data_IF_399504806656
#
_entry.id   IF_399504806656
#
_cell.length_a   1.000
_cell.length_b   1.000
_cell.length_c   1.000
_cell.angle_alpha   90.00
_cell.angle_beta   90.00
_cell.angle_gamma   90.00
#
_symmetry.space_group_name_H-M   'P 1'
#
loop_
_entity.id
_entity.type
_entity.pdbx_description
1 polymer ?
#
# COMPACT_ATOMS: atom_id res chain seq x y z
N UNK A 1 4.90 29.87 14.80
CA UNK A 1 3.48 29.41 14.47
C UNK A 1 2.75 31.07 14.58
N UNK A 2 2.48 31.53 15.62
CA UNK A 2 1.66 32.98 15.56
C UNK A 2 1.49 33.70 13.97
N UNK A 3 2.65 34.10 13.74
CA UNK A 3 2.97 34.87 12.44
C UNK A 3 2.58 33.75 11.11
N UNK A 4 2.73 32.75 11.22
CA UNK A 4 2.43 31.82 10.18
C UNK A 4 0.94 31.30 10.11
N UNK A 5 0.57 30.99 10.97
CA UNK A 5 -1.38 31.42 11.27
C UNK A 5 -1.92 32.55 10.62
N UNK A 6 -1.58 33.86 11.54
CA UNK A 6 -2.10 35.28 11.16
C UNK A 6 -2.32 35.13 9.22
N UNK A 7 -0.54 35.19 8.77
CA UNK A 7 -0.76 35.16 7.39
C UNK A 7 -1.98 34.61 6.47
N UNK A 8 -1.72 33.16 6.51
CA UNK A 8 -2.56 32.17 6.42
C UNK A 8 -3.94 31.90 6.52
N UNK A 9 -5.02 32.55 7.80
CA UNK A 9 -5.87 32.82 8.07
C UNK A 9 -6.20 34.01 7.09
N UNK A 10 -4.97 35.23 7.08
CA UNK A 10 -5.88 36.21 6.43
C UNK A 10 -5.68 36.23 4.93
N UNK A 11 -5.70 34.94 3.80
CA UNK A 11 -5.63 34.68 3.32
C UNK A 11 -4.46 34.49 2.21
N UNK A 12 -3.04 35.20 2.50
CA UNK A 12 -1.72 35.15 2.41
C UNK A 12 -1.24 34.13 2.04
N UNK A 13 -0.31 33.07 1.19
CA UNK A 13 0.35 32.43 0.84
C UNK A 13 1.98 32.24 1.79
N UNK A 14 1.97 31.35 1.73
CA UNK A 14 3.44 31.48 2.40
C UNK A 14 4.32 30.56 0.77
N UNK A 15 6.06 31.26 1.29
CA UNK A 15 7.15 30.71 -0.06
C UNK A 15 7.20 29.33 0.41
N UNK A 16 7.82 28.64 -0.25
CA UNK A 16 8.00 27.43 0.01
C UNK A 16 9.24 27.72 1.11
N UNK A 17 10.13 28.10 1.26
CA UNK A 17 11.13 28.08 2.50
C UNK A 17 10.09 28.49 3.98
N UNK A 18 9.43 29.49 3.98
CA UNK A 18 8.81 30.29 4.96
C UNK A 18 7.66 28.47 5.37
N UNK A 19 7.35 27.81 4.57
CA UNK A 19 6.09 26.68 4.88
C UNK A 19 7.34 26.00 5.14
N UNK A 20 8.02 25.32 4.93
CA UNK A 20 9.47 24.41 5.50
C UNK A 20 9.64 24.90 6.95
N UNK A 21 9.90 25.98 7.03
CA UNK A 21 10.00 26.52 8.80
C UNK A 21 9.02 26.34 9.40
N UNK A 22 7.67 26.97 8.60
CA UNK A 22 6.15 26.42 9.59
C UNK A 22 5.83 25.11 9.74
N UNK A 23 6.40 24.12 8.50
CA UNK A 23 6.28 22.68 9.03
C UNK A 23 7.33 22.35 10.03
N UNK A 24 8.11 22.46 10.18
CA UNK A 24 9.35 21.94 11.68
C UNK A 24 8.69 22.50 12.68
N UNK A 25 7.94 23.98 12.68
CA UNK A 25 6.82 24.31 14.21
C UNK A 25 5.89 24.04 14.59
N UNK A 26 5.18 23.63 13.13
CA UNK A 26 3.72 23.04 13.56
C UNK A 26 3.87 21.83 14.00
N UNK A 27 4.86 20.42 14.02
CA UNK A 27 5.42 19.58 14.25
C UNK A 27 5.63 19.39 15.72
N UNK A 28 7.03 20.30 15.99
CA UNK A 28 7.56 20.17 17.01
C UNK A 28 6.84 20.88 17.63
N UNK A 29 6.81 21.97 17.80
CA UNK A 29 6.51 23.37 18.95
C UNK A 29 5.19 23.73 18.99
N UNK A 30 4.13 23.47 18.91
CA UNK A 30 2.81 23.74 18.11
C UNK A 30 2.10 23.29 19.04
N UNK A 31 1.06 23.91 19.85
CA UNK A 31 -0.16 23.01 20.55
C UNK A 31 -1.29 22.94 19.68
N UNK A 32 -1.85 22.19 20.07
CA UNK A 32 -3.06 21.09 19.56
C UNK A 32 -4.15 22.50 18.78
N UNK A 33 -4.34 23.47 19.41
CA UNK A 33 -5.07 24.62 19.28
C UNK A 33 -4.39 25.11 17.83
N UNK A 34 -3.23 25.29 17.71
CA UNK A 34 -1.86 25.79 17.09
C UNK A 34 -2.29 25.15 15.88
N UNK A 35 -1.78 24.26 15.48
CA UNK A 35 -2.28 22.88 14.64
C UNK A 35 -3.63 23.18 14.04
N UNK A 36 -4.81 22.58 14.82
CA UNK A 36 -6.04 23.00 13.69
C UNK A 36 -6.15 24.29 13.64
N UNK A 37 -5.93 25.48 14.38
CA UNK A 37 -6.13 27.06 13.02
C UNK A 37 -4.99 26.83 12.37
N UNK A 38 -3.49 26.52 12.17
CA UNK A 38 -3.30 26.20 10.66
C UNK A 38 -3.67 25.39 9.74
N UNK A 39 -4.31 24.38 10.38
CA UNK A 39 -4.97 23.39 9.49
C UNK A 39 -6.19 23.93 8.64
N UNK A 40 -6.80 24.40 9.55
CA UNK A 40 -8.23 25.45 9.13
C UNK A 40 -7.88 26.62 8.66
N UNK A 41 -7.20 27.52 8.31
CA UNK A 41 -6.00 28.61 7.68
C UNK A 41 -6.20 27.77 6.04
N UNK A 42 -4.76 27.60 6.41
CA UNK A 42 -5.01 26.35 5.21
C UNK A 42 -5.39 26.38 3.94
N UNK A 43 -6.85 25.49 4.59
CA UNK A 43 -8.16 25.05 3.88
C UNK A 43 -8.70 26.11 3.61
N UNK A 44 -9.46 26.86 4.21
CA UNK A 44 -9.66 27.81 4.28
C UNK A 44 -9.13 28.72 2.96
N UNK A 45 -8.53 29.10 3.03
CA UNK A 45 -7.60 29.99 1.81
C UNK A 45 -6.97 29.20 0.91
N UNK A 46 -7.30 27.55 0.59
CA UNK A 46 -6.56 26.88 -0.09
C UNK A 46 -5.06 26.81 -0.51
N UNK A 47 -5.29 25.61 -0.34
CA UNK A 47 -3.00 25.35 -0.24
C UNK A 47 -2.37 25.41 -1.74
N UNK A 48 -1.31 26.34 -1.77
CA UNK A 48 -0.32 26.20 -2.93
C UNK A 48 0.70 25.19 -2.80
N UNK A 49 1.01 24.86 -4.49
CA UNK A 49 2.02 23.55 -4.24
C UNK A 49 3.19 23.89 -3.52
N UNK A 50 3.84 25.28 -3.16
CA UNK A 50 4.79 25.78 -2.58
C UNK A 50 4.64 25.04 -1.06
N UNK A 51 3.13 25.78 -0.62
CA UNK A 51 2.98 25.15 0.68
C UNK A 51 3.06 23.67 1.02
N UNK A 52 2.41 23.19 0.35
CA UNK A 52 2.16 21.21 0.03
C UNK A 52 4.09 21.03 0.56
N UNK A 53 4.82 21.35 -0.65
CA UNK A 53 6.07 20.99 -0.61
C UNK A 53 6.71 21.56 0.57
N UNK A 54 6.48 22.70 0.73
CA UNK A 54 7.47 23.20 1.56
C UNK A 54 6.85 22.51 3.40
N UNK A 55 5.66 22.40 3.69
CA UNK A 55 5.35 21.84 4.74
C UNK A 55 6.00 20.07 5.24
N UNK A 56 5.42 19.28 3.61
CA UNK A 56 6.60 17.88 3.61
C UNK A 56 7.69 18.20 3.60
N UNK A 57 8.66 19.09 3.30
CA UNK A 57 10.43 19.19 3.86
C UNK A 57 10.51 19.29 5.09
N UNK A 58 9.39 20.44 5.51
CA UNK A 58 9.72 20.75 7.18
C UNK A 58 9.29 19.20 7.88
N UNK A 59 8.56 18.61 7.42
CA UNK A 59 8.02 17.17 8.38
C UNK A 59 9.14 16.34 8.17
N UNK A 60 9.53 16.01 6.67
CA UNK A 60 10.36 15.21 6.62
C UNK A 60 11.87 15.34 7.43
N UNK A 61 12.10 16.76 7.29
CA UNK A 61 13.57 16.84 8.37
C UNK A 61 13.15 16.22 9.44
N UNK A 62 12.47 16.39 10.48
CA UNK A 62 12.35 15.79 11.50
C UNK A 62 11.87 13.97 11.87
N UNK A 63 11.82 13.54 10.67
CA UNK A 63 11.28 12.44 10.36
C UNK A 63 12.52 10.80 10.48
N UNK A 64 11.73 9.87 11.48
CA UNK A 64 12.85 9.08 11.92
C UNK A 64 13.32 8.16 10.91
N UNK A 65 14.04 8.36 10.06
CA UNK A 65 14.29 7.77 8.83
C UNK A 65 14.41 6.11 8.57
N UNK A 66 14.67 5.44 7.64
CA UNK A 66 14.47 4.19 7.78
C UNK A 66 15.22 4.06 6.14
N UNK A 67 16.69 3.51 6.43
CA UNK A 67 17.30 3.05 5.26
C UNK A 67 17.86 1.67 5.44
N UNK A 68 16.77 0.75 4.21
CA UNK A 68 17.32 -0.17 4.32
C UNK A 68 18.44 -0.35 3.06
N UNK A 69 19.27 -1.61 3.01
CA UNK A 69 20.70 -1.64 1.96
C UNK A 69 20.17 -2.69 0.83
N UNK A 70 19.01 -2.00 0.10
CA UNK A 70 18.69 -2.46 -0.77
C UNK A 70 18.30 -1.14 -1.93
N UNK A 71 18.39 -1.95 -3.23
CA UNK A 71 17.86 -0.86 -4.13
C UNK A 71 17.37 -1.78 -5.49
N UNK A 72 16.36 -1.46 -6.20
CA UNK A 72 15.31 -0.16 -6.13
C UNK A 72 14.65 -0.35 -4.95
N UNK A 73 14.60 0.24 -4.29
CA UNK A 73 12.75 0.20 -3.49
C UNK A 73 11.65 0.87 -3.89
N UNK A 74 10.60 0.59 -3.75
CA UNK A 74 9.39 0.67 -4.44
C UNK A 74 8.72 1.23 -3.23
N UNK A 75 7.81 2.91 -2.76
CA UNK A 75 7.21 2.87 -2.00
C UNK A 75 5.24 3.44 -2.45
N UNK A 76 4.51 2.06 -1.40
CA UNK A 76 3.60 2.45 -1.82
C UNK A 76 2.78 3.47 -0.78
N UNK A 77 1.80 4.44 -1.35
CA UNK A 77 1.08 5.35 -0.52
C UNK A 77 -0.41 5.54 -1.01
N UNK A 78 -1.04 5.75 -0.54
CA UNK A 78 -2.24 6.39 -0.95
C UNK A 78 -3.08 7.53 -0.16
N UNK A 79 -4.02 8.37 -0.52
CA UNK A 79 -4.55 9.43 0.21
C UNK A 79 -5.58 9.15 0.70
N UNK A 80 -6.26 8.01 0.50
CA UNK A 80 -7.14 7.24 1.05
C UNK A 80 -8.56 7.85 -0.06
N UNK A 81 -9.42 6.93 -0.63
CA UNK A 81 -10.36 7.20 -1.44
C UNK A 81 -11.56 7.11 -0.55
N UNK A 82 -12.48 8.35 0.06
CA UNK A 82 -13.57 8.11 0.29
C UNK A 82 -14.40 6.50 0.32
N UNK A 83 -14.54 5.50 1.47
CA UNK A 83 -15.84 4.56 1.49
C UNK A 83 -16.34 3.95 0.29
N UNK A 84 -14.92 3.36 -0.77
CA UNK A 84 -15.59 2.38 -1.88
C UNK A 84 -15.49 1.11 -1.42
N UNK A 85 -15.19 0.47 -0.13
CA UNK A 85 -15.46 -0.25 0.19
C UNK A 85 -14.78 -1.87 -0.50
N UNK A 86 -13.65 -1.75 -0.91
CA UNK A 86 -12.82 -2.33 -1.71
C UNK A 86 -12.15 -3.44 -0.74
N UNK A 87 -11.47 -4.89 -0.44
CA UNK A 87 -10.50 -5.19 -0.16
C UNK A 87 -9.04 -4.82 0.16
N UNK A 88 -8.14 -4.76 0.47
CA UNK A 88 -6.85 -4.01 0.38
C UNK A 88 -5.83 -4.54 -0.52
N UNK A 89 -6.50 -3.91 -1.78
CA UNK A 89 -6.03 -4.34 -2.96
C UNK A 89 -4.20 -3.93 -3.06
N UNK A 90 -3.92 -2.99 -2.58
CA UNK A 90 -2.74 -2.02 -2.41
C UNK A 90 -1.90 -3.27 -2.09
N UNK A 91 -1.92 -3.96 -0.65
CA UNK A 91 -1.19 -4.89 0.14
C UNK A 91 -1.12 -6.70 -0.81
N UNK A 92 -2.00 -6.38 -1.38
CA UNK A 92 -2.33 -7.55 -1.79
C UNK A 92 -1.10 -7.57 -3.45
N UNK A 93 -1.76 -6.36 -4.15
CA UNK A 93 -0.36 -6.34 -5.33
C UNK A 93 0.91 -6.74 -4.73
N UNK A 94 1.14 -5.44 -3.73
CA UNK A 94 2.78 -5.43 -3.03
C UNK A 94 3.18 -7.12 -2.47
N UNK A 95 2.39 -7.76 -1.97
CA UNK A 95 2.91 -9.18 -1.95
C UNK A 95 3.34 -10.09 -3.29
N UNK A 96 2.49 -9.84 -4.06
CA UNK A 96 2.72 -10.29 -6.09
C UNK A 96 3.89 -9.49 -6.40
N UNK A 97 4.36 -8.37 -5.92
CA UNK A 97 4.89 -7.44 -6.41
C UNK A 97 6.65 -8.33 -5.26
N UNK A 98 6.60 -8.56 -4.07
CA UNK A 98 7.70 -8.82 -3.48
C UNK A 98 8.00 -9.91 -3.57
N UNK A 99 6.64 -11.19 -4.25
CA UNK A 99 6.78 -12.37 -4.63
C UNK A 99 7.53 -12.24 -6.26
N UNK A 100 7.89 -10.79 -7.08
CA UNK A 100 8.73 -10.88 -8.02
C UNK A 100 9.68 -10.51 -7.79
N UNK A 101 10.01 -10.48 -6.80
CA UNK A 101 11.59 -9.95 -6.55
C UNK A 101 11.94 -8.66 -5.95
N UNK A 102 10.47 -7.15 -5.88
CA UNK A 102 10.51 -6.19 -5.80
C UNK A 102 10.70 -6.06 -4.20
N UNK A 103 11.36 -4.72 -3.60
CA UNK A 103 12.11 -4.40 -2.80
C UNK A 103 10.53 -3.46 -2.52
N UNK A 104 9.98 -3.09 -1.05
CA UNK A 104 8.52 -2.69 -0.96
C UNK A 104 8.59 -1.87 0.13
N UNK A 105 8.32 -0.69 0.37
CA UNK A 105 8.36 -0.46 1.91
C UNK A 105 6.59 0.84 1.35
N UNK A 106 6.24 0.23 2.41
CA UNK A 106 4.66 1.60 2.48
C UNK A 106 4.70 2.18 4.08
N UNK A 107 4.12 3.37 3.76
CA UNK A 107 4.06 4.74 4.46
C UNK A 107 2.61 4.56 4.99
N UNK A 108 2.07 3.80 6.15
CA UNK A 108 0.85 3.96 6.80
C UNK A 108 -0.23 4.79 7.05
N UNK A 109 -0.86 5.54 6.95
CA UNK A 109 -1.57 6.54 7.21
C UNK A 109 -2.52 6.12 8.32
N UNK A 110 -2.65 6.82 9.78
CA UNK A 110 -3.65 6.72 10.72
C UNK A 110 -2.86 6.28 12.09
N UNK A 111 -3.27 5.68 13.12
CA UNK A 111 -2.77 5.84 14.40
C UNK A 111 -1.78 4.00 14.38
N UNK A 112 -1.05 3.41 14.80
CA UNK A 112 -0.35 2.60 15.21
C UNK A 112 -1.88 1.43 15.62
N UNK A 113 -2.44 1.75 16.37
CA UNK A 113 -3.87 0.74 17.30
C UNK A 113 -4.21 0.04 16.21
N UNK A 114 -4.92 1.31 14.96
CA UNK A 114 -5.74 0.75 13.96
C UNK A 114 -5.66 -0.42 13.41
N UNK A 115 -4.13 -0.82 13.42
CA UNK A 115 -3.74 -1.52 12.77
C UNK A 115 -3.22 -2.77 13.31
N UNK A 116 -3.50 -2.54 14.77
CA UNK A 116 -3.20 -3.96 15.62
C UNK A 116 -4.20 -5.47 15.46
N UNK A 117 -5.07 -5.24 15.05
CA UNK A 117 -5.93 -6.49 13.92
C UNK A 117 -5.31 -6.94 13.13
N UNK A 118 -4.66 -6.16 12.01
CA UNK A 118 -4.38 -6.31 10.63
C UNK A 118 -2.66 -7.03 10.91
N UNK A 119 -1.82 -6.64 11.83
CA UNK A 119 -0.43 -6.97 12.09
C UNK A 119 -0.34 -8.27 12.01
N UNK A 120 -0.95 -9.50 12.85
CA UNK A 120 -0.90 -10.90 12.89
C UNK A 120 -1.20 -11.69 11.57
N UNK A 121 -2.03 -11.36 10.57
CA UNK A 121 -3.04 -11.58 9.53
C UNK A 121 -2.36 -11.73 8.51
N UNK A 122 -1.32 -10.77 8.03
CA UNK A 122 -0.60 -10.56 6.62
C UNK A 122 0.51 -10.57 6.66
N UNK A 123 1.15 -11.59 7.79
CA UNK A 123 2.55 -12.24 7.50
C UNK A 123 4.13 -10.52 7.76
N UNK A 124 3.33 -9.56 6.92
CA UNK A 124 3.97 -8.28 7.09
C UNK A 124 4.39 -7.56 8.60
N UNK A 125 5.77 -7.91 8.38
CA UNK A 125 6.19 -6.62 10.10
C UNK A 125 5.65 -4.74 9.50
N UNK A 126 5.06 -5.08 10.84
CA UNK A 126 4.87 -3.38 11.14
C UNK A 126 5.57 -3.25 12.28
N UNK A 127 6.01 -2.14 12.45
CA UNK A 127 7.07 -1.98 13.56
C UNK A 127 7.55 -0.10 13.48
N UNK A 128 7.65 0.22 14.62
CA UNK A 128 8.08 1.73 15.46
C UNK A 128 9.15 1.77 15.09
N UNK A 129 10.35 0.98 15.27
CA UNK A 129 11.95 0.67 15.08
C UNK A 129 12.46 0.90 13.31
N UNK A 130 12.93 1.85 13.43
CA UNK A 130 13.40 1.96 11.73
C UNK A 130 14.29 0.77 11.16
N UNK A 131 14.97 0.33 12.32
CA UNK A 131 15.87 -0.88 11.98
C UNK A 131 15.10 -1.58 11.71
N UNK A 132 14.14 -1.97 12.61
CA UNK A 132 13.32 -3.28 12.18
C UNK A 132 12.60 -3.20 11.18
N UNK A 133 11.98 -1.77 10.91
CA UNK A 133 11.27 -2.07 9.38
C UNK A 133 12.51 -2.09 7.64
N UNK A 134 13.59 -1.85 8.17
CA UNK A 134 14.88 -1.77 7.35
C UNK A 134 15.19 -3.46 7.17
N UNK A 135 15.52 -3.92 8.08
CA UNK A 135 15.40 -5.56 8.26
C UNK A 135 14.70 -6.25 7.23
N UNK A 136 13.24 -6.04 7.72
CA UNK A 136 12.25 -6.56 7.26
C UNK A 136 11.89 -6.32 5.85
N UNK A 137 12.25 -5.11 5.25
CA UNK A 137 12.82 -4.59 4.17
C UNK A 137 13.73 -6.08 3.35
N UNK A 138 15.06 -5.61 3.63
CA UNK A 138 16.13 -6.74 3.19
C UNK A 138 15.70 -7.91 3.35
N UNK A 139 15.14 -8.49 4.32
CA UNK A 139 14.99 -10.04 4.59
C UNK A 139 14.26 -10.83 3.93
N UNK A 140 12.80 -9.80 3.76
CA UNK A 140 11.12 -10.05 3.63
C UNK A 140 11.24 -9.45 2.01
N UNK A 141 11.72 -8.78 1.62
CA UNK A 141 11.59 -7.88 0.84
C UNK A 141 10.29 -6.90 0.85
N UNK A 142 9.87 -6.71 2.34
CA UNK A 142 8.80 -5.57 2.61
C UNK A 142 8.66 -4.99 4.05
N UNK A 143 8.56 -3.76 4.27
CA UNK A 143 8.16 -3.13 5.83
C UNK A 143 7.21 -2.26 5.57
N UNK A 144 6.48 -2.41 6.73
CA UNK A 144 5.13 -1.25 6.76
C UNK A 144 5.92 -0.53 7.96
N UNK A 145 5.92 1.21 7.51
CA UNK A 145 5.85 2.10 8.63
C UNK A 145 4.49 2.74 8.77
N UNK A 146 4.53 2.80 10.33
CA UNK A 146 3.01 3.73 10.63
C UNK A 146 3.19 5.47 10.58
N UNK A 147 3.23 5.92 9.93
CA UNK A 147 3.12 7.48 9.99
C UNK A 147 3.35 8.10 11.30
N UNK A 148 2.60 7.44 11.98
CA UNK A 148 2.52 8.39 13.89
C UNK A 148 3.49 8.20 14.64
N UNK A 149 4.45 7.16 14.42
CA UNK A 149 5.69 6.63 14.69
C UNK A 149 6.88 7.18 14.22
N UNK A 150 6.45 7.63 12.83
CA UNK A 150 7.49 8.37 11.75
C UNK A 150 7.69 9.64 12.23
N UNK A 151 6.97 10.11 11.84
CA UNK A 151 6.80 11.84 12.08
C UNK A 151 6.38 12.64 13.67
N UNK A 152 6.97 13.00 14.68
CA UNK A 152 6.89 13.65 15.51
C UNK A 152 5.43 14.95 15.20
N UNK A 153 4.38 15.11 16.03
CA UNK A 153 3.55 15.49 16.23
C UNK A 153 2.24 14.98 15.49
N UNK A 154 2.49 13.81 15.10
CA UNK A 154 1.39 13.47 14.35
C UNK A 154 0.15 12.69 14.73
N UNK A 155 0.14 12.15 16.36
CA UNK A 155 -0.27 11.76 16.98
C UNK A 155 -1.85 12.78 17.32
N UNK A 156 -1.15 14.18 17.41
CA UNK A 156 -1.93 15.50 17.66
C UNK A 156 -2.62 15.42 16.45
N UNK A 157 -2.12 15.15 15.73
CA UNK A 157 -2.62 15.81 13.82
C UNK A 157 -3.94 14.36 13.58
N UNK A 158 -3.68 13.10 14.18
CA UNK A 158 -4.69 12.22 14.26
C UNK A 158 -5.72 12.41 14.99
N UNK A 159 -5.62 12.62 15.92
CA UNK A 159 -6.46 12.88 16.87
C UNK A 159 -7.75 14.16 16.65
N UNK A 160 -7.42 15.39 15.92
CA UNK A 160 -7.52 16.54 15.39
C UNK A 160 -8.85 16.40 14.11
N UNK A 161 -7.85 15.12 13.21
CA UNK A 161 -8.37 14.58 12.21
C UNK A 161 -9.74 13.56 12.38
N UNK A 162 -9.50 12.92 13.32
CA UNK A 162 -10.62 11.88 14.43
C UNK A 162 -11.36 12.74 14.44
N UNK A 163 -11.88 14.06 15.20
CA UNK A 163 -12.34 14.64 15.44
C UNK A 163 -13.22 15.52 14.48
N UNK A 164 -12.50 16.02 13.30
CA UNK A 164 -12.88 17.02 12.46
C UNK A 164 -13.90 16.54 11.52
N UNK A 165 -13.12 15.59 10.79
CA UNK A 165 -14.05 14.86 10.14
C UNK A 165 -13.77 15.38 8.60
N UNK A 166 -12.58 16.17 8.35
CA UNK A 166 -12.17 17.11 7.19
C UNK A 166 -11.32 16.94 6.64
N UNK A 167 -11.26 16.74 5.42
CA UNK A 167 -9.84 16.96 3.79
C UNK A 167 -8.72 18.04 4.49
N UNK A 168 -7.74 17.71 4.72
CA UNK A 168 -6.70 18.50 4.89
C UNK A 168 -5.54 18.64 3.47
N UNK A 169 -4.46 19.43 3.93
CA UNK A 169 -3.09 19.29 3.02
C UNK A 169 -2.56 18.28 3.69
N UNK A 170 -3.00 17.51 4.79
CA UNK A 170 -2.39 16.07 5.04
C UNK A 170 -2.94 14.95 4.19
N UNK A 171 -4.05 15.34 3.10
CA UNK A 171 -4.52 14.03 2.76
C UNK A 171 -3.46 13.88 1.60
N UNK A 172 -2.35 15.17 0.92
CA UNK A 172 -1.93 15.02 0.19
C UNK A 172 -0.17 14.51 0.53
N UNK A 173 -0.04 15.33 2.17
CA UNK A 173 0.99 14.92 2.32
C UNK A 173 1.65 13.48 2.62
N UNK A 174 1.14 13.07 2.52
CA UNK A 174 1.03 11.42 3.21
C UNK A 174 2.20 10.76 2.59
N UNK A 175 2.13 10.90 0.89
CA UNK A 175 2.85 10.22 0.18
C UNK A 175 4.19 10.74 0.26
N UNK A 176 4.20 12.32 0.42
CA UNK A 176 5.83 13.13 0.30
C UNK A 176 6.69 13.01 1.41
N UNK A 177 5.86 12.70 2.53
CA UNK A 177 6.99 13.03 3.94
C UNK A 177 7.22 11.45 4.07
N UNK A 178 7.38 10.40 3.21
CA UNK A 178 8.08 8.82 3.34
C UNK A 178 9.19 9.11 3.74
N UNK A 179 9.48 7.93 4.83
CA UNK A 179 10.57 7.90 5.53
C UNK A 179 11.75 7.58 5.28
N UNK A 180 11.76 6.57 3.91
CA UNK A 180 12.24 5.68 3.27
C UNK A 180 13.59 6.66 2.29
N UNK A 181 12.77 7.34 1.57
CA UNK A 181 13.42 8.24 0.73
C UNK A 181 13.52 7.26 -0.76
N UNK A 182 12.45 6.29 -0.86
CA UNK A 182 12.36 4.90 -1.76
C UNK A 182 12.53 5.78 -3.31
N UNK A 183 13.58 4.89 -4.22
CA UNK A 183 13.79 5.35 -5.55
C UNK A 183 12.13 5.57 -6.49
N UNK A 184 11.53 5.04 -6.34
CA UNK A 184 10.53 5.06 -6.84
C UNK A 184 9.22 5.11 -5.74
N UNK A 185 7.64 5.65 -6.60
CA UNK A 185 6.71 5.54 -5.70
C UNK A 185 5.33 5.65 -6.63
N UNK A 186 4.59 4.56 -6.35
CA UNK A 186 3.45 4.27 -6.35
C UNK A 186 2.01 5.13 -5.11
N UNK A 187 1.25 6.06 -5.91
CA UNK A 187 0.58 7.09 -5.02
C UNK A 187 -1.34 6.82 -5.35
N UNK A 188 -1.82 6.54 -4.81
CA UNK A 188 -3.34 6.50 -5.17
C UNK A 188 -3.55 7.64 -4.39
N UNK A 189 -4.31 8.54 -5.08
CA UNK A 189 -5.34 9.75 -4.71
C UNK A 189 -6.77 9.87 -4.54
N UNK A 190 -7.63 10.38 -4.04
CA UNK A 190 -9.04 10.00 -3.89
C UNK A 190 -9.67 10.83 -4.66
N UNK A 191 -9.41 11.68 -5.62
CA UNK A 191 -9.91 12.63 -7.25
C UNK A 191 -8.64 12.43 -7.97
N UNK A 192 -9.33 12.57 -9.33
CA UNK A 192 -8.45 12.50 -10.49
C UNK A 192 -7.71 14.31 -10.30
N UNK A 193 -7.93 15.39 -10.07
CA UNK A 193 -7.76 16.94 -10.00
C UNK A 193 -6.03 16.84 -9.22
N UNK A 194 -6.20 15.51 -8.09
CA UNK A 194 -4.83 15.43 -6.93
C UNK A 194 -3.89 14.67 -8.22
N UNK A 195 -4.06 13.98 -9.51
CA UNK A 195 -3.28 13.28 -9.73
C UNK A 195 -1.93 14.38 -10.58
N UNK A 196 -1.92 15.31 -11.22
CA UNK A 196 -0.91 16.51 -11.42
C UNK A 196 -0.75 16.60 -10.81
N UNK A 197 -0.97 17.68 -9.16
CA UNK A 197 -0.51 18.17 -8.78
C UNK A 197 0.37 17.52 -7.02
N UNK A 198 0.18 16.07 -7.22
CA UNK A 198 0.62 15.14 -6.25
C UNK A 198 1.83 14.76 -7.00
N UNK A 199 1.53 14.62 -8.86
CA UNK A 199 3.40 14.14 -9.16
C UNK A 199 4.44 15.41 -9.08
N UNK A 200 3.79 16.67 -9.39
CA UNK A 200 4.45 17.88 -9.57
C UNK A 200 5.41 17.92 -7.65
N UNK A 201 4.06 18.05 -6.73
CA UNK A 201 5.21 17.91 -5.76
C UNK A 201 6.16 16.29 -5.31
N UNK A 202 5.77 15.43 -5.60
CA UNK A 202 6.74 14.31 -5.37
C UNK A 202 7.96 14.52 -6.28
N UNK A 203 7.88 15.03 -7.60
CA UNK A 203 9.05 15.65 -8.32
C UNK A 203 10.10 16.55 -7.56
N UNK A 204 9.03 17.48 -7.02
CA UNK A 204 9.77 18.76 -6.48
C UNK A 204 10.46 18.50 -5.09
N UNK A 205 10.07 17.52 -4.14
CA UNK A 205 10.50 16.81 -3.45
C UNK A 205 11.53 16.23 -3.48
N UNK A 206 11.88 15.66 -4.82
CA UNK A 206 13.32 14.94 -5.47
C UNK A 206 12.49 13.51 -5.35
N UNK A 207 11.13 12.78 -6.21
CA UNK A 207 10.98 11.60 -6.44
C UNK A 207 11.76 11.65 -8.20
N UNK A 208 12.75 10.48 -8.00
CA UNK A 208 12.89 10.53 -9.64
C UNK A 208 12.22 9.52 -10.42
N UNK A 209 11.05 8.68 -9.70
CA UNK A 209 10.60 7.73 -10.35
C UNK A 209 8.87 7.57 -9.65
N UNK A 210 8.04 8.21 -10.25
CA UNK A 210 6.38 8.28 -9.79
C UNK A 210 5.44 7.34 -10.21
N UNK A 211 4.53 6.99 -10.16
CA UNK A 211 3.13 6.81 -10.71
C UNK A 211 2.15 7.29 -9.83
N UNK A 212 0.99 8.74 -10.04
CA UNK A 212 0.61 8.51 -9.17
C UNK A 212 -0.81 8.56 -10.14
N UNK A 213 -1.73 8.27 -9.39
CA UNK A 213 -3.10 7.14 -10.09
C UNK A 213 -3.98 7.77 -9.31
N UNK A 214 -5.23 7.51 -10.37
CA UNK A 214 -6.46 7.75 -9.91
C UNK A 214 -7.86 7.10 -10.67
N UNK A 215 -8.50 5.90 -10.27
CA UNK A 215 -8.95 4.93 -11.19
C UNK A 215 -10.47 4.88 -10.79
N UNK A 216 -11.27 5.66 -11.76
CA UNK A 216 -12.64 5.74 -11.38
C UNK A 216 -13.17 5.67 -10.10
N UNK A 217 -12.88 6.55 -9.67
CA UNK A 217 -13.26 6.70 -8.07
C UNK A 217 -12.30 6.07 -6.87
N UNK A 218 -11.25 5.71 -7.23
CA UNK A 218 -11.18 4.88 -6.70
C UNK A 218 -9.18 5.28 -6.44
N UNK A 219 -8.66 5.28 -5.36
CA UNK A 219 -6.99 5.58 -5.03
C UNK A 219 -6.35 4.70 -5.47
N UNK A 220 -6.23 3.74 -6.35
CA UNK A 220 -5.67 2.82 -7.14
C UNK A 220 -5.71 2.10 -8.75
N UNK A 221 -4.69 1.55 -9.49
CA UNK A 221 -5.05 1.62 -10.61
C UNK A 221 -6.43 0.89 -10.65
N UNK A 222 -7.54 1.06 -11.70
CA UNK A 222 -9.07 0.09 -11.83
C UNK A 222 -8.55 -0.47 -12.92
N UNK A 223 -9.84 -1.64 -12.88
CA UNK A 223 -10.30 -2.43 -13.76
C UNK A 223 -11.42 -2.15 -14.13
N UNK A 224 -12.15 -1.47 -13.48
CA UNK A 224 -13.93 -1.40 -13.60
C UNK A 224 -14.14 -0.25 -14.64
N UNK A 225 -12.95 0.84 -15.19
CA UNK A 225 -12.75 2.54 -15.85
C UNK A 225 -11.50 2.86 -16.16
N UNK A 226 -11.57 4.00 -16.53
CA UNK A 226 -10.35 4.71 -16.96
C UNK A 226 -10.15 5.21 -15.82
N UNK A 227 -8.29 4.82 -15.69
CA UNK A 227 -6.99 5.05 -14.79
C UNK A 227 -6.69 6.94 -15.42
N UNK A 228 -6.84 7.63 -14.24
CA UNK A 228 -5.99 9.06 -14.64
C UNK A 228 -4.21 9.08 -13.77
N UNK A 229 -3.55 9.35 -15.08
CA UNK A 229 -2.04 8.22 -14.47
C UNK A 229 -1.36 10.02 -14.90
N UNK A 230 -0.24 9.96 -13.78
CA UNK A 230 0.38 11.10 -13.85
C UNK A 230 1.88 10.27 -13.64
N UNK A 231 2.55 9.84 -14.77
CA UNK A 231 3.91 9.63 -14.38
C UNK A 231 5.28 10.57 -14.35
N UNK A 232 6.08 10.30 -12.86
CA UNK A 232 7.14 11.55 -12.67
C UNK A 232 8.00 10.02 -13.23
N UNK A 233 9.33 10.67 -14.04
CA UNK A 233 10.17 9.97 -14.75
C UNK A 233 11.84 10.81 -15.21
N UNK A 234 12.75 11.44 -14.53
CA UNK A 234 13.68 11.43 -14.97
C UNK A 234 13.75 13.53 -14.68
N UNK A 235 12.97 13.98 -14.28
CA UNK A 235 12.46 15.22 -13.85
C UNK A 235 11.16 15.41 -14.30
N UNK A 236 10.86 14.75 -15.63
CA UNK A 236 9.54 15.02 -16.07
C UNK A 236 8.42 14.43 -15.74
N UNK A 237 7.13 15.59 -15.91
CA UNK A 237 5.70 14.69 -15.99
C UNK A 237 5.08 14.42 -16.75
N UNK A 238 4.56 13.40 -17.20
CA UNK A 238 3.20 12.68 -18.14
C UNK A 238 2.41 12.55 -17.65
N UNK A 239 0.98 12.92 -18.16
CA UNK A 239 0.15 12.50 -17.62
C UNK A 239 -0.75 11.80 -18.73
N UNK A 240 -1.78 10.61 -18.31
CA UNK A 240 -1.95 9.92 -19.51
C UNK A 240 -3.04 9.05 -18.37
N UNK A 241 -4.34 8.85 -19.39
CA UNK A 241 -5.63 7.86 -19.42
C UNK A 241 -4.74 6.26 -19.91
N UNK A 242 -5.03 5.52 -18.41
CA UNK A 242 -5.24 4.08 -19.17
C UNK A 242 -6.54 3.37 -18.58
N UNK A 243 -6.40 2.43 -19.88
CA UNK A 243 -7.83 1.42 -19.80
C UNK A 243 -6.98 -0.22 -19.01
N UNK A 244 -7.96 -0.31 -18.79
CA UNK A 244 -7.57 -2.23 -18.13
C UNK A 244 -7.14 -2.97 -19.57
N UNK A 245 -7.54 -2.69 -20.93
CA UNK A 245 -7.16 -3.24 -21.83
C UNK A 245 -5.76 -3.16 -22.38
N UNK A 246 -5.27 -1.63 -21.89
CA UNK A 246 -3.89 -0.70 -22.43
C UNK A 246 -2.49 -1.90 -21.79
N UNK A 247 -3.80 -2.76 -20.48
CA UNK A 247 -2.35 -3.33 -19.60
C UNK A 247 -2.66 -4.95 -19.30
N UNK A 248 -3.40 -5.38 -21.12
CA UNK A 248 -3.88 -7.15 -21.31
C UNK A 248 -4.57 -7.05 -20.03
N UNK A 249 -5.35 -6.33 -19.66
CA UNK A 249 -7.06 -6.67 -18.59
C UNK A 249 -8.34 -6.59 -18.98
N UNK A 250 -8.74 -7.38 -18.59
CA UNK A 250 -10.85 -7.67 -18.99
C UNK A 250 -11.12 -6.05 -17.82
N UNK A 251 -12.07 -5.65 -18.88
CA UNK A 251 -12.76 -4.60 -17.99
C UNK A 251 -14.17 -5.23 -16.84
N UNK A 252 -14.33 -5.07 -15.50
CA UNK A 252 -14.83 -5.95 -14.71
C UNK A 252 -16.10 -4.47 -13.99
N UNK A 253 -17.16 -4.82 -13.77
CA UNK A 253 -18.08 -4.11 -13.20
C UNK A 253 -17.22 -3.76 -11.34
N UNK A 254 -17.42 -3.13 -11.08
CA UNK A 254 -17.11 -2.29 -9.77
C UNK A 254 -17.81 -3.18 -8.79
N UNK A 255 -18.68 -3.62 -8.90
CA UNK A 255 -19.41 -4.30 -7.85
C UNK A 255 -18.66 -5.63 -7.72
N UNK A 256 -18.14 -6.28 -8.50
CA UNK A 256 -17.10 -7.43 -8.22
C UNK A 256 -15.78 -7.45 -7.30
N UNK A 257 -15.72 -5.63 -7.77
CA UNK A 257 -14.30 -5.76 -7.42
C UNK A 257 -14.86 -5.44 -5.37
N UNK A 258 -15.85 -5.07 -5.00
CA UNK A 258 -16.26 -4.71 -3.54
C UNK A 258 -16.33 -5.76 -2.79
N UNK A 259 -15.96 -5.76 -1.25
CA UNK A 259 -15.94 -6.54 -0.31
C UNK A 259 -16.51 -6.14 1.03
N UNK A 260 -17.48 -6.69 1.94
CA UNK A 260 -17.42 -6.49 3.31
C UNK A 260 -16.16 -6.65 3.88
N UNK A 261 -15.91 -5.10 5.02
CA UNK A 261 -14.70 -4.94 5.36
C UNK A 261 -14.66 -5.79 6.92
N UNK A 262 -14.96 -7.15 7.00
CA UNK A 262 -14.50 -8.32 7.93
C UNK A 262 -13.97 -9.08 7.12
N UNK A 263 -12.61 -9.48 7.88
CA UNK A 263 -11.85 -10.63 8.06
C UNK A 263 -10.49 -10.59 6.80
N UNK A 264 -10.00 -9.52 6.15
CA UNK A 264 -9.07 -9.96 5.65
C UNK A 264 -7.71 -9.88 6.30
N UNK A 265 -7.42 -11.03 5.76
CA UNK A 265 -6.34 -11.88 6.22
C UNK A 265 -5.25 -12.65 5.38
N UNK A 266 -4.17 -13.60 5.38
CA UNK A 266 -3.42 -14.47 4.20
C UNK A 266 -4.25 -15.13 3.59
N UNK A 267 -5.09 -15.64 4.46
CA UNK A 267 -6.02 -16.83 3.24
C UNK A 267 -7.12 -16.12 1.99
N UNK A 268 -7.51 -14.68 3.02
CA UNK A 268 -8.39 -13.98 1.71
C UNK A 268 -7.16 -13.62 0.75
N UNK A 269 -6.42 -13.06 1.20
CA UNK A 269 -5.25 -12.60 0.03
C UNK A 269 -5.16 -13.37 -1.00
N UNK A 270 -4.16 -15.10 -0.30
CA UNK A 270 -3.94 -16.28 -1.40
C UNK A 270 -5.43 -16.22 -2.01
N UNK A 271 -6.96 -16.18 -1.33
CA UNK A 271 -7.72 -16.70 -2.17
C UNK A 271 -7.83 -15.71 -3.31
N UNK A 272 -8.16 -14.45 -3.45
CA UNK A 272 -7.45 -13.37 -4.22
C UNK A 272 -6.99 -13.32 -5.43
N UNK A 273 -5.57 -13.52 -4.81
CA UNK A 273 -4.60 -13.94 -5.91
C UNK A 273 -4.42 -15.22 -6.58
N UNK A 274 -4.76 -15.71 -5.98
CA UNK A 274 -5.34 -17.65 -6.85
C UNK A 274 -6.69 -17.48 -7.27
N UNK A 275 -7.06 -16.27 -7.94
CA UNK A 275 -8.29 -16.06 -8.22
C UNK A 275 -9.67 -17.21 -7.75
N UNK A 276 -9.24 -17.27 -6.74
CA UNK A 276 -10.65 -18.51 -6.06
C UNK A 276 -11.94 -17.57 -5.60
N UNK A 277 -11.43 -16.49 -5.55
CA UNK A 277 -12.38 -15.06 -4.90
C UNK A 277 -12.95 -14.04 -6.53
N UNK A 278 -12.97 -14.85 -7.46
CA UNK A 278 -12.99 -14.01 -8.69
C UNK A 278 -12.26 -13.34 -9.04
N UNK A 279 -12.44 -13.41 -10.92
CA UNK A 279 -11.21 -12.56 -11.82
C UNK A 279 -11.19 -11.42 -11.67
N UNK A 280 -12.26 -10.53 -11.76
CA UNK A 280 -12.51 -9.05 -11.23
C UNK A 280 -10.91 -8.95 -10.08
N UNK A 281 -11.54 -9.57 -9.13
CA UNK A 281 -10.16 -8.75 -7.96
C UNK A 281 -9.20 -9.66 -8.11
N UNK A 282 -8.71 -10.76 -8.55
CA UNK A 282 -7.71 -10.98 -8.81
C UNK A 282 -6.69 -9.80 -10.19
N UNK A 283 -7.43 -9.39 -11.10
CA UNK A 283 -7.08 -8.31 -12.38
C UNK A 283 -7.14 -6.95 -11.76
N UNK A 284 -7.82 -6.75 -11.02
CA UNK A 284 -7.50 -5.54 -9.61
C UNK A 284 -6.30 -5.70 -8.84
N UNK A 285 -5.74 -6.45 -8.66
CA UNK A 285 -4.23 -7.03 -7.72
C UNK A 285 -3.67 -6.82 -8.57
N UNK A 286 -3.46 -7.86 -10.27
CA UNK A 286 -2.92 -7.61 -11.41
C UNK A 286 -1.95 -5.99 -11.80
N UNK A 287 -3.54 -5.52 -11.83
CA UNK A 287 -3.41 -3.67 -12.18
C UNK A 287 -1.80 -3.32 -11.04
N UNK A 288 -2.41 -3.05 -10.12
CA UNK A 288 -1.39 -2.89 -9.00
C UNK A 288 0.16 -3.52 -9.26
N UNK A 289 -0.17 -4.70 -8.93
CA UNK A 289 0.97 -5.13 -9.17
C UNK A 289 1.94 -5.32 -10.41
N UNK A 290 1.32 -5.05 -11.34
CA UNK A 290 2.07 -4.45 -12.55
C UNK A 290 2.83 -3.26 -12.80
N UNK A 291 1.69 -2.49 -11.82
CA UNK A 291 1.97 -1.04 -11.88
C UNK A 291 3.52 -0.64 -10.75
N UNK A 292 3.48 -1.56 -9.93
CA UNK A 292 4.96 -1.54 -8.50
C UNK A 292 5.89 -2.28 -9.51
N UNK A 293 5.60 -3.18 -10.25
CA UNK A 293 6.90 -4.12 -10.89
C UNK A 293 7.58 -3.41 -11.89
N UNK A 294 6.31 -2.39 -13.04
CA UNK A 294 7.09 -1.81 -14.09
C UNK A 294 7.88 0.08 -13.12
N UNK A 295 7.34 0.59 -11.94
CA UNK A 295 8.15 1.27 -11.37
C UNK A 295 9.51 0.95 -10.85
N UNK A 296 9.66 -0.17 -10.11
CA UNK A 296 10.65 -0.92 -9.82
C UNK A 296 11.73 -1.50 -10.65
N UNK A 297 11.41 -1.11 -12.25
CA UNK A 297 12.17 -0.91 -13.38
C UNK A 297 12.75 -2.77 -13.77
N UNK A 298 11.79 -3.14 -13.12
CA UNK A 298 11.52 -4.93 -13.41
C UNK A 298 11.03 -5.69 -14.53
N UNK A 299 10.15 -4.05 -15.25
CA UNK A 299 9.43 -4.46 -16.48
C UNK A 299 9.34 -3.02 -17.44
N UNK A 300 9.64 -3.30 -18.07
CA UNK A 300 9.75 -1.77 -19.42
C UNK A 300 8.44 -1.25 -19.26
N UNK A 301 7.23 -1.72 -19.79
CA UNK A 301 6.00 -1.07 -19.96
C UNK A 301 4.94 -1.90 -18.31
N UNK A 302 4.26 -1.00 -18.49
CA UNK A 302 2.85 -1.15 -17.43
C UNK A 302 1.96 -2.74 -18.07
N UNK A 303 2.07 -3.15 -19.13
CA UNK A 303 1.50 -4.37 -19.65
C UNK A 303 2.51 -5.51 -19.29
N UNK A 304 3.91 -5.32 -19.47
CA UNK A 304 4.79 -6.52 -19.42
C UNK A 304 5.11 -6.77 -17.31
N UNK A 305 4.40 -5.48 -16.86
CA UNK A 305 4.54 -5.50 -15.47
C UNK A 305 3.51 -6.51 -15.08
N UNK A 306 2.25 -6.39 -15.72
CA UNK A 306 0.89 -7.35 -15.58
C UNK A 306 1.14 -8.63 -15.88
N UNK A 307 2.25 -8.56 -16.89
CA UNK A 307 2.31 -10.36 -17.44
C UNK A 307 3.47 -10.99 -16.50
N UNK A 308 4.29 -9.97 -16.13
CA UNK A 308 5.29 -10.45 -15.03
C UNK A 308 4.81 -10.66 -13.52
N UNK A 309 3.51 -9.92 -13.18
CA UNK A 309 2.72 -10.08 -11.77
C UNK A 309 1.97 -11.52 -11.62
N UNK A 310 1.17 -11.69 -13.28
CA UNK A 310 0.52 -12.66 -13.37
C UNK A 310 1.18 -14.02 -13.34
N UNK A 311 2.41 -14.41 -14.34
CA UNK A 311 3.77 -15.20 -14.09
C UNK A 311 4.04 -15.77 -12.86
N UNK A 312 4.01 -14.53 -11.72
CA UNK A 312 4.56 -14.78 -10.81
C UNK A 312 3.66 -15.97 -9.18
N UNK A 313 2.28 -15.46 -9.78
CA UNK A 313 1.05 -15.81 -9.59
C UNK A 313 1.31 -17.17 -9.31
N UNK A 314 1.52 -17.61 -11.02
CA UNK A 314 1.16 -19.09 -11.60
C UNK A 314 2.40 -19.94 -11.43
N UNK A 315 3.56 -19.16 -11.09
CA UNK A 315 4.75 -20.26 -10.87
C UNK A 315 4.04 -20.74 -9.79
N UNK A 316 3.73 -20.29 -8.44
CA UNK A 316 3.29 -20.57 -7.47
C UNK A 316 4.90 -19.82 -6.07
N UNK A 317 5.32 -18.76 -6.24
CA UNK A 317 6.07 -18.02 -6.16
C UNK A 317 5.30 -17.65 -4.82
N UNK A 318 4.26 -16.58 -5.09
CA UNK A 318 4.10 -16.04 -4.33
C UNK A 318 3.47 -17.13 -3.14
N UNK A 319 3.24 -18.52 -3.31
CA UNK A 319 2.86 -19.23 -1.81
C UNK A 319 3.92 -19.79 -1.01
N UNK A 320 5.40 -19.93 -1.85
CA UNK A 320 6.51 -20.06 -1.30
C UNK A 320 6.96 -18.84 -0.70
N UNK A 321 6.99 -17.65 -1.08
CA UNK A 321 7.41 -16.87 -0.08
C UNK A 321 6.67 -16.42 1.08
N UNK A 322 5.14 -16.49 0.96
CA UNK A 322 4.23 -16.22 2.17
C UNK A 322 4.57 -17.15 3.04
N UNK A 323 4.83 -18.54 2.67
CA UNK A 323 5.63 -19.96 3.36
C UNK A 323 6.45 -19.73 4.32
N UNK A 324 7.99 -18.88 3.48
CA UNK A 324 8.78 -18.84 4.17
C UNK A 324 8.68 -17.25 5.21
N UNK A 325 8.00 -16.40 5.02
CA UNK A 325 7.72 -15.02 5.34
C UNK A 325 7.11 -16.07 6.98
N UNK A 326 5.94 -16.45 6.89
CA UNK A 326 5.43 -17.17 8.15
C UNK A 326 6.29 -17.73 8.99
N UNK A 327 7.40 -18.65 8.60
CA UNK A 327 8.37 -18.97 9.13
C UNK A 327 8.70 -18.65 9.63
N UNK A 328 9.85 -17.54 9.10
CA UNK A 328 10.62 -16.93 9.48
C UNK A 328 10.29 -15.93 11.04
N UNK A 329 9.26 -15.49 10.61
CA UNK A 329 8.66 -14.98 12.29
C UNK A 329 8.22 -15.81 13.31
N UNK A 330 7.83 -17.08 13.34
CA UNK A 330 7.94 -17.55 14.44
C UNK A 330 9.19 -17.99 14.60
N UNK A 331 10.57 -18.14 13.98
CA UNK A 331 11.45 -18.08 14.40
C UNK A 331 11.85 -16.46 15.29
N UNK A 332 11.35 -15.51 14.77
CA UNK A 332 12.46 -14.24 14.84
C UNK A 332 11.57 -13.87 16.30
N UNK A 333 10.14 -14.66 16.72
CA UNK A 333 9.11 -13.97 18.06
C UNK A 333 9.69 -14.89 18.93
N UNK A 334 9.93 -16.65 18.64
CA UNK A 334 10.82 -17.42 19.77
C UNK A 334 12.10 -16.62 19.94
N UNK A 335 12.68 -16.22 19.38
CA UNK A 335 14.14 -15.53 19.87
C UNK A 335 13.97 -14.20 20.59
N UNK A 336 13.04 -13.48 20.21
CA UNK A 336 12.59 -11.65 21.15
C UNK A 336 11.80 -12.15 22.37
N UNK A 337 11.10 -13.08 22.41
CA UNK A 337 10.25 -13.56 23.64
C UNK A 337 9.92 -15.61 24.14
N UNK A 338 11.35 -16.22 24.68
CA UNK A 338 10.83 -16.86 25.21
C UNK A 338 9.98 -17.46 26.38
N UNK A 339 9.11 -16.82 26.57
CA UNK A 339 8.29 -16.35 27.76
C UNK A 339 6.91 -16.44 27.30
N UNK A 340 6.58 -16.39 25.92
CA UNK A 340 4.94 -15.73 25.57
C UNK A 340 4.28 -17.41 24.86
N UNK A 341 4.38 -18.14 25.44
CA UNK A 341 3.09 -19.29 25.12
C UNK A 341 1.97 -18.79 25.89
N UNK A 342 0.84 -18.50 25.09
CA UNK A 342 -0.52 -18.66 25.27
C UNK A 342 -0.62 -20.42 25.35
N UNK A 343 -1.42 -20.54 26.00
CA UNK A 343 -1.50 -22.38 25.93
C UNK A 343 -2.99 -22.49 24.86
N UNK A 344 -2.50 -22.97 24.07
CA UNK A 344 -3.58 -23.15 22.94
C UNK A 344 -3.28 -23.44 21.56
N UNK A 345 -2.71 -24.22 21.17
CA UNK A 345 -2.68 -25.17 20.18
C UNK A 345 -1.60 -26.09 19.82
N UNK A 346 -2.26 -27.39 20.18
CA UNK A 346 -1.80 -28.49 20.50
C UNK A 346 -1.23 -28.79 18.82
N UNK A 347 0.12 -29.38 18.81
CA UNK A 347 0.02 -29.79 17.45
C UNK A 347 -0.26 -31.55 17.15
N UNK A 348 -0.93 -31.46 16.03
CA UNK A 348 -1.32 -33.46 16.26
C UNK A 348 -0.11 -33.30 15.16
N UNK A 349 1.24 -33.44 14.88
CA UNK A 349 2.46 -34.16 14.05
C UNK A 349 1.75 -35.74 14.24
N UNK A 350 0.81 -36.26 12.75
CA UNK A 350 0.74 -37.43 12.35
C UNK A 350 2.59 -37.87 11.84
N UNK A 351 2.88 -38.55 12.61
CA UNK A 351 3.89 -39.87 11.84
C UNK A 351 3.51 -41.33 12.03
N UNK A 352 3.95 -42.26 11.11
CA UNK A 352 3.38 -43.73 11.40
C UNK A 352 4.32 -44.47 12.16
N UNK A 353 4.24 -45.22 13.14
CA UNK A 353 4.22 -46.42 12.98
C UNK A 353 5.17 -46.97 14.54
N UNK A 354 5.33 -47.09 15.65
CA UNK A 354 6.51 -47.87 16.32
C UNK A 354 5.27 -48.47 17.88
N UNK A 355 5.30 -49.46 17.84
CA UNK A 355 4.68 -50.47 18.75
C UNK A 355 5.39 -50.04 20.20
N UNK A 356 4.67 -50.75 21.54
CA UNK A 356 5.17 -50.98 22.95
C UNK A 356 5.09 -49.67 23.69
N UNK A 357 3.99 -49.73 25.16
CA UNK A 357 3.43 -50.69 25.86
C UNK A 357 3.14 -50.75 27.09
N UNK A 358 2.04 -50.95 27.92
CA UNK A 358 1.06 -51.07 28.95
C UNK A 358 1.43 -49.72 29.71
N UNK A 359 0.72 -49.28 30.67
CA UNK A 359 -0.58 -49.70 31.34
C UNK A 359 -1.13 -48.82 32.22
N UNK A 360 -2.22 -49.61 32.47
CA UNK A 360 -3.25 -49.70 33.55
C UNK A 360 -4.17 -48.38 34.19
N UNK A 361 -5.44 -48.36 34.02
CA UNK A 361 -6.37 -47.88 34.61
C UNK A 361 -6.65 -46.51 35.07
N UNK A 362 -7.77 -45.72 34.89
CA UNK A 362 -9.32 -46.15 35.07
C UNK A 362 -10.33 -45.31 34.83
N UNK A 363 -11.71 -46.49 34.66
CA UNK A 363 -13.02 -45.43 34.76
C UNK A 363 -13.74 -44.76 34.05
N UNK A 364 -14.58 -44.48 32.78
CA UNK A 364 -15.63 -45.31 32.59
C UNK A 364 -16.67 -44.18 32.59
N UNK A 365 -17.11 -44.52 31.04
CA UNK A 365 -18.76 -44.37 30.86
C UNK A 365 -18.83 -44.98 29.68
N UNK A 366 -19.94 -46.13 29.34
CA UNK A 366 -20.79 -46.04 27.99
C UNK A 366 -21.42 -45.22 27.49
N UNK A 367 -21.35 -44.97 26.03
CA UNK A 367 -22.46 -45.12 25.04
C UNK A 367 -22.31 -45.48 23.60
N UNK A 368 -22.75 -46.89 23.57
CA UNK A 368 -23.06 -47.40 22.25
C UNK A 368 -23.27 -46.38 21.16
N UNK A 369 -22.82 -46.95 20.22
CA UNK A 369 -23.53 -47.15 18.78
C UNK A 369 -22.75 -47.45 17.46
N UNK A 370 -22.87 -48.76 16.99
CA UNK A 370 -22.65 -49.42 15.66
C UNK A 370 -22.02 -48.90 14.18
N UNK A 371 -21.11 -49.46 14.26
CA UNK A 371 -20.30 -49.87 12.80
C UNK A 371 -21.28 -50.07 11.28
N UNK A 372 -20.79 -49.95 10.43
CA UNK A 372 -21.88 -49.98 9.16
C UNK A 372 -20.63 -49.79 8.44
N UNK A 373 -19.72 -51.11 7.19
CA UNK A 373 -19.11 -51.05 6.79
C UNK A 373 -19.03 -50.95 5.21
N UNK A 374 -17.86 -50.48 4.61
CA UNK A 374 -18.29 -49.88 2.71
C UNK A 374 -16.70 -49.62 2.59
N UNK A 375 -15.96 -50.11 2.00
CA UNK A 375 -15.16 -50.09 1.17
C UNK A 375 -14.93 -49.55 0.63
N UNK A 376 -13.69 -49.25 -0.49
CA UNK A 376 -13.02 -48.09 -1.12
C UNK A 376 -13.45 -47.81 -2.07
N UNK A 377 -13.11 -46.50 -2.54
CA UNK A 377 -12.30 -46.43 -4.04
C UNK A 377 -11.40 -45.06 -4.19
N UNK A 378 -10.47 -45.36 -4.91
CA UNK A 378 -9.22 -44.39 -5.01
C UNK A 378 -9.71 -43.93 -6.31
N UNK A 379 -9.93 -42.38 -6.10
CA UNK A 379 -10.16 -41.50 -7.61
C UNK A 379 -9.37 -40.45 -6.89
N UNK A 380 -8.33 -39.74 -7.90
CA UNK A 380 -7.57 -38.55 -7.93
C UNK A 380 -8.41 -37.50 -8.68
N UNK A 381 -9.11 -36.68 -7.96
CA UNK A 381 -9.53 -35.47 -8.78
C UNK A 381 -8.35 -34.40 -9.15
N UNK A 382 -8.39 -34.46 -10.47
CA UNK A 382 -7.29 -33.51 -11.26
C UNK A 382 -8.48 -31.90 -10.88
N UNK A 383 -7.99 -30.73 -10.77
CA UNK A 383 -8.54 -29.52 -10.25
C UNK A 383 -9.40 -29.37 -11.95
N UNK A 384 -10.44 -28.48 -12.34
CA UNK A 384 -10.91 -28.05 -14.22
C UNK A 384 -9.92 -27.26 -14.16
N UNK A 385 -9.64 -27.35 -15.67
CA UNK A 385 -9.26 -26.24 -16.58
C UNK A 385 -9.90 -25.45 -17.13
N UNK A 386 -9.96 -24.32 -16.33
CA UNK A 386 -10.66 -23.17 -16.91
C UNK A 386 -9.84 -22.45 -18.33
N UNK A 387 -11.17 -22.12 -19.48
CA UNK A 387 -10.34 -22.18 -20.81
C UNK A 387 -9.96 -20.36 -20.82
N UNK A 388 -8.80 -20.41 -21.21
CA UNK A 388 -7.58 -19.21 -21.61
C UNK A 388 -8.62 -18.42 -22.61
N UNK A 389 -9.53 -17.62 -22.12
CA UNK A 389 -10.32 -16.25 -23.10
C UNK A 389 -9.29 -15.84 -23.93
N UNK A 390 -9.52 -15.69 -25.13
CA UNK A 390 -9.06 -14.43 -26.21
C UNK A 390 -8.75 -12.84 -25.44
N UNK A 391 -7.54 -12.98 -24.89
CA UNK A 391 -7.02 -11.98 -23.73
C UNK A 391 -7.07 -10.46 -25.02
N UNK A 392 -6.81 -9.12 -25.05
CA UNK A 392 -6.68 -8.44 -25.67
C UNK A 392 -5.55 -8.25 -25.97
N UNK A 393 -4.66 -8.03 -27.32
CA UNK A 393 -3.49 -7.28 -27.37
C UNK A 393 -3.15 -5.80 -26.70
N UNK A 394 -2.31 -6.40 -25.84
CA UNK A 394 -1.51 -4.54 -25.48
C UNK A 394 -0.92 -3.89 -26.35
N UNK A 395 -1.43 -2.73 -26.55
CA UNK A 395 -0.93 -1.49 -26.90
C UNK A 395 0.04 -1.26 -26.51
N UNK A 396 1.25 -1.03 -27.33
CA UNK A 396 2.33 -0.39 -26.51
C UNK A 396 2.16 0.90 -25.83
N UNK A 397 2.82 1.16 -24.91
CA UNK A 397 2.67 2.76 -24.29
C UNK A 397 4.37 3.53 -24.55
N UNK A 398 4.23 4.24 -25.30
CA UNK A 398 5.71 4.88 -25.58
C UNK A 398 6.54 5.25 -25.06
N UNK A 399 7.69 4.14 -24.95
CA UNK A 399 8.60 4.40 -24.39
C UNK A 399 10.14 5.25 -25.49
N UNK A 400 9.63 6.35 -26.02
CA UNK A 400 10.61 7.39 -26.38
C UNK A 400 10.68 8.54 -26.03
N UNK A 401 12.32 9.30 -25.50
CA UNK A 401 12.40 10.19 -25.67
C UNK A 401 12.48 11.57 -26.57
N UNK A 402 13.03 12.91 -25.86
CA UNK A 402 12.08 14.16 -26.28
C UNK A 402 12.52 14.59 -27.49
N UNK A 403 11.37 15.08 -28.55
CA UNK A 403 11.38 15.93 -29.81
C UNK A 403 10.96 17.12 -28.98
N UNK A 404 11.72 18.33 -28.81
CA UNK A 404 11.56 19.81 -28.33
C UNK A 404 10.58 20.23 -28.95
N UNK A 405 9.36 20.41 -28.21
CA UNK A 405 8.62 21.87 -29.05
C UNK A 405 8.53 23.10 -27.83
N UNK A 406 9.30 23.92 -27.34
CA UNK A 406 8.96 24.95 -26.79
C UNK A 406 7.61 25.91 -27.20
N UNK A 407 6.82 26.18 -25.69
CA UNK A 407 5.61 26.99 -25.76
C UNK A 407 5.76 27.25 -24.11
N UNK A 408 6.01 28.45 -24.08
CA UNK A 408 5.58 29.48 -23.09
C UNK A 408 4.64 30.00 -22.38
N UNK A 409 3.85 29.60 -21.62
CA UNK A 409 2.58 29.74 -21.04
C UNK A 409 2.73 30.54 -19.86
N UNK A 410 1.72 31.59 -19.83
CA UNK A 410 1.86 32.06 -18.90
C UNK A 410 1.11 32.13 -17.41
N UNK A 411 1.73 32.33 -16.76
CA UNK A 411 0.67 32.46 -15.41
C UNK A 411 -0.78 32.08 -15.12
N UNK A 412 -1.30 31.22 -14.97
CA UNK A 412 -2.47 31.03 -14.25
C UNK A 412 -2.57 30.19 -12.75
N UNK A 413 -2.42 30.70 -11.90
CA UNK A 413 -2.55 29.83 -11.02
C UNK A 413 -4.01 29.02 -10.54
N UNK A 414 -3.56 28.07 -10.33
CA UNK A 414 -4.77 26.91 -10.50
C UNK A 414 -5.32 27.05 -8.43
N UNK A 415 -6.13 27.84 -8.57
CA UNK A 415 -6.56 27.27 -6.71
C UNK A 415 -7.68 26.26 -6.35
N UNK A 416 -7.70 25.35 -5.80
CA UNK A 416 -8.12 24.12 -4.87
C UNK A 416 -9.57 24.57 -4.62
N UNK A 417 -10.47 24.58 -5.84
CA UNK A 417 -11.96 25.05 -4.73
C UNK A 417 -12.71 23.61 -5.60
N UNK A 418 -13.07 22.65 -4.11
CA UNK A 418 -14.11 21.99 -5.33
C UNK A 418 -15.87 22.84 -4.86
N UNK A 419 -16.48 22.60 -5.82
CA UNK A 419 -17.93 22.98 -5.73
C UNK A 419 -19.00 22.07 -4.80
#
# INVERSE_FOLDING_TARGET
MIEYIDRVTSGEGLSRTTAREAGRALFNDATDTQLGAMIAGLRAKGETVDEVVGIAEGLSDSARMVRPDVFPLVTLGNTGSGEHGTFDVLTSAALVAVAADVQITRHLSGPVGSYAGRRPRLGVLIDEDPRAVSRAIEEVGIGLAPMSAFHTGMEAYDRLCAEVGLRTIFDILGPLINPTRADAQLVGVAAPELVEVVAHSLKMTGADRALVVHGDGLDQVAVHGPTVVAEVNGGDVHQYSLRPSDIGLEHHDAHDIATTADGWNMNAVRSVVTGREGEAKQEAVLANAGAIVYLAGAADTLCSGVEQARTTIESGRLTGSLNSSHERRISQRHRRDPASEEPGHVFISHEPGGMIGDNSSAQGRDTSAQAVSGSGLQGRLRPPSVPVGDRGECTPQIADGPARTSRTAQDEKPSWRPS
#
